data_IF_014990739494
#
_entry.id   IF_014990739494
#
_cell.length_a   1.000
_cell.length_b   1.000
_cell.length_c   1.000
_cell.angle_alpha   90.00
_cell.angle_beta   90.00
_cell.angle_gamma   90.00
#
_symmetry.space_group_name_H-M   'P 1'
#
loop_
_entity.id
_entity.type
_entity.pdbx_description
1 polymer ?
#
# COMPACT_ATOMS: atom_id res chain seq x y z
N UNK A 1 34.48 -0.41 -4.10
CA UNK A 1 33.89 -1.81 -3.37
C UNK A 1 32.62 -0.66 -2.65
N UNK A 2 31.40 -0.54 -2.97
CA UNK A 2 30.65 0.63 -2.02
C UNK A 2 29.98 -0.17 -1.00
N UNK A 3 31.07 0.15 0.16
CA UNK A 3 30.16 -0.43 1.62
C UNK A 3 29.08 -0.09 1.88
N UNK A 4 28.05 -0.74 1.88
CA UNK A 4 26.49 -0.44 2.52
C UNK A 4 26.27 1.10 3.18
N UNK A 5 25.82 2.30 3.27
CA UNK A 5 25.64 3.12 3.75
C UNK A 5 23.70 3.50 4.23
N UNK A 6 23.63 2.97 5.25
CA UNK A 6 21.84 3.00 5.74
C UNK A 6 21.54 4.51 5.32
N UNK A 7 22.34 5.63 6.01
CA UNK A 7 21.97 6.97 5.42
C UNK A 7 22.36 7.33 4.40
N UNK A 8 22.69 6.64 3.38
CA UNK A 8 22.41 7.31 1.59
C UNK A 8 21.25 8.52 1.72
N UNK A 9 21.60 9.36 0.81
CA UNK A 9 20.33 9.99 0.33
C UNK A 9 18.97 9.21 -0.34
N UNK A 10 19.20 8.62 -1.12
CA UNK A 10 18.93 7.60 -1.80
C UNK A 10 17.63 6.94 -0.99
N UNK A 11 17.67 6.67 0.60
CA UNK A 11 17.01 6.21 0.85
C UNK A 11 16.44 6.59 2.01
N UNK A 12 16.15 8.20 1.80
CA UNK A 12 15.62 9.21 1.96
C UNK A 12 14.10 9.53 1.20
N UNK A 13 13.04 9.75 1.82
CA UNK A 13 11.68 10.17 0.64
C UNK A 13 11.77 11.46 0.27
N UNK A 14 11.69 11.90 -0.97
CA UNK A 14 12.02 13.33 -1.20
C UNK A 14 10.58 14.17 -0.60
N UNK A 15 9.49 13.06 -0.68
CA UNK A 15 8.16 13.52 -0.30
C UNK A 15 7.76 13.91 0.76
N UNK A 16 8.41 13.09 2.10
CA UNK A 16 8.15 13.57 3.01
C UNK A 16 9.13 13.62 4.28
N UNK A 17 9.75 15.37 4.27
CA UNK A 17 10.63 15.23 5.23
C UNK A 17 12.43 14.78 5.40
N UNK A 18 12.40 14.35 4.09
CA UNK A 18 13.69 13.53 4.37
C UNK A 18 13.51 12.02 5.49
N UNK A 19 12.53 11.74 5.32
CA UNK A 19 12.16 10.43 6.63
C UNK A 19 13.39 9.28 5.71
N UNK A 20 13.60 8.67 6.56
CA UNK A 20 14.08 7.49 6.24
C UNK A 20 13.01 6.12 5.98
N UNK A 21 13.25 5.72 4.74
CA UNK A 21 11.79 5.04 3.89
C UNK A 21 11.82 3.68 4.51
N UNK A 22 12.18 3.63 5.94
CA UNK A 22 12.04 2.13 6.74
C UNK A 22 10.74 2.89 8.27
N UNK A 23 10.97 4.36 8.33
CA UNK A 23 10.31 4.37 9.05
C UNK A 23 9.08 5.15 8.68
N UNK A 24 8.74 5.50 7.28
CA UNK A 24 8.02 6.24 6.64
C UNK A 24 7.06 4.87 6.54
N UNK A 25 7.74 3.52 6.07
CA UNK A 25 7.01 2.45 5.44
C UNK A 25 6.02 2.07 6.64
N UNK A 26 6.75 2.34 7.90
CA UNK A 26 5.86 1.61 9.41
C UNK A 26 5.05 2.52 9.36
N UNK A 27 4.80 3.71 9.61
CA UNK A 27 3.99 5.16 9.75
C UNK A 27 2.82 4.85 8.90
N UNK A 28 3.03 4.67 7.56
CA UNK A 28 2.40 4.47 6.11
C UNK A 28 1.03 2.93 6.89
N UNK A 29 1.89 1.63 7.26
CA UNK A 29 1.44 0.46 7.35
C UNK A 29 0.53 0.68 8.45
N UNK A 30 1.03 1.47 9.35
CA UNK A 30 -0.14 1.61 10.80
C UNK A 30 -0.87 2.53 10.48
N UNK A 31 -0.73 3.77 9.82
CA UNK A 31 -2.15 4.66 9.32
C UNK A 31 -3.27 3.36 8.08
N UNK A 32 -2.55 2.78 7.43
CA UNK A 32 -3.14 1.35 6.84
C UNK A 32 -4.67 0.58 7.50
N UNK A 33 -3.70 -0.08 8.87
CA UNK A 33 -3.85 -0.04 9.83
C UNK A 33 -5.29 -0.37 10.40
N UNK A 34 -5.12 1.41 11.01
CA UNK A 34 -5.62 2.03 11.70
C UNK A 34 -7.45 2.43 10.44
N UNK A 35 -6.99 2.88 9.28
CA UNK A 35 -8.05 3.38 8.65
C UNK A 35 -9.01 1.86 8.04
N UNK A 36 -8.24 0.90 7.93
CA UNK A 36 -8.79 -1.17 7.90
C UNK A 36 -10.01 -1.13 9.29
N UNK A 37 -9.31 -0.59 10.59
CA UNK A 37 -9.99 -0.49 11.60
C UNK A 37 -11.35 -0.02 11.90
N UNK A 38 -11.21 1.38 11.25
CA UNK A 38 -12.04 1.98 11.22
C UNK A 38 -13.38 1.61 10.24
N UNK A 39 -12.97 1.60 8.95
CA UNK A 39 -13.72 1.14 7.89
C UNK A 39 -14.65 -0.49 8.55
N UNK A 40 -13.87 -1.03 9.54
CA UNK A 40 -14.73 -2.51 10.20
C UNK A 40 -16.44 -1.53 10.75
N UNK A 41 -16.31 -0.66 11.76
CA UNK A 41 -16.72 -0.16 12.55
C UNK A 41 -17.87 0.58 11.84
N UNK A 42 -17.51 0.91 10.47
CA UNK A 42 -19.04 1.60 10.12
C UNK A 42 -19.54 0.99 9.26
N UNK A 43 -18.68 -0.32 8.59
CA UNK A 43 -19.53 -1.20 7.81
C UNK A 43 -20.44 -1.68 8.41
N UNK A 44 -22.04 -1.57 9.03
CA UNK A 44 -23.05 -2.16 9.57
C UNK A 44 -23.59 -3.00 8.41
N UNK A 45 -23.73 -2.60 7.13
CA UNK A 45 -24.67 -3.11 6.31
C UNK A 45 -23.87 -3.87 5.18
N UNK A 46 -23.74 -5.31 5.72
CA UNK A 46 -23.10 -6.22 4.33
C UNK A 46 -24.04 -6.40 3.23
N UNK A 47 -23.73 -6.44 2.46
CA UNK A 47 -23.91 -7.12 0.98
C UNK A 47 -22.95 -8.76 1.23
N UNK A 48 -23.22 -9.29 1.11
CA UNK A 48 -22.41 -10.39 1.65
C UNK A 48 -21.28 -10.66 0.90
N UNK A 49 -21.23 -9.96 -0.81
CA UNK A 49 -19.42 -9.97 -1.52
C UNK A 49 -18.60 -9.35 -0.86
N UNK A 50 -18.97 -7.84 -0.55
CA UNK A 50 -18.31 -6.62 0.23
C UNK A 50 -17.51 -7.31 1.45
N UNK A 51 -18.19 -8.08 2.51
CA UNK A 51 -16.88 -8.35 3.47
C UNK A 51 -16.06 -9.37 2.61
N UNK A 52 -15.96 -10.21 2.00
CA UNK A 52 -15.11 -10.99 1.94
C UNK A 52 -13.53 -10.03 1.15
N UNK A 53 -14.24 -9.27 0.66
CA UNK A 53 -13.25 -8.15 0.10
C UNK A 53 -12.64 -7.59 1.40
N UNK A 54 -13.41 -7.00 2.03
CA UNK A 54 -12.54 -6.75 3.33
C UNK A 54 -11.49 -7.39 4.05
N UNK A 55 -12.37 -8.97 4.33
CA UNK A 55 -11.26 -9.82 5.05
C UNK A 55 -10.28 -10.43 4.29
N UNK A 56 -9.94 -10.04 3.02
CA UNK A 56 -9.04 -10.25 2.23
C UNK A 56 -8.12 -9.35 2.33
N UNK A 57 -8.40 -7.94 2.22
CA UNK A 57 -7.84 -6.75 2.42
C UNK A 57 -6.99 -6.81 3.89
N UNK A 58 -7.92 -7.63 5.02
CA UNK A 58 -7.31 -7.43 6.44
C UNK A 58 -5.91 -8.37 6.47
N UNK A 59 -6.26 -9.38 6.10
CA UNK A 59 -5.35 -10.12 5.60
C UNK A 59 -4.00 -9.75 5.27
N UNK A 60 -4.05 -9.26 3.94
CA UNK A 60 -3.14 -8.55 2.97
C UNK A 60 -2.27 -7.55 3.76
N UNK A 61 -3.20 -6.85 4.54
CA UNK A 61 -2.30 -5.72 5.52
C UNK A 61 -1.79 -6.28 6.44
N UNK A 62 -2.29 -7.45 6.90
CA UNK A 62 -1.30 -7.75 7.88
C UNK A 62 -0.29 -8.57 7.79
N UNK A 63 -0.21 -9.65 6.41
CA UNK A 63 1.44 -9.67 5.79
C UNK A 63 2.23 -8.50 5.39
N UNK A 64 1.74 -7.32 5.28
CA UNK A 64 2.20 -5.68 4.73
C UNK A 64 2.94 -5.79 6.00
N UNK A 65 2.30 -5.91 7.48
CA UNK A 65 2.84 -5.32 8.42
C UNK A 65 4.09 -6.66 8.52
N UNK A 66 3.99 -7.76 9.25
CA UNK A 66 5.46 -8.50 9.20
C UNK A 66 5.80 -8.34 8.31
N UNK A 67 5.58 -8.21 6.96
CA UNK A 67 6.74 -8.09 5.89
C UNK A 67 7.61 -6.64 5.88
N UNK A 68 7.37 -5.54 6.79
CA UNK A 68 7.49 -4.14 6.81
C UNK A 68 8.55 -3.74 8.29
N UNK A 69 7.89 -5.14 9.29
CA UNK A 69 8.60 -4.48 10.17
C UNK A 69 9.36 -5.89 10.41
N UNK A 70 9.56 -6.78 9.79
CA UNK A 70 10.23 -7.94 9.68
C UNK A 70 11.16 -7.29 8.43
N UNK A 71 11.19 -6.81 7.70
CA UNK A 71 12.14 -6.04 6.66
C UNK A 71 12.24 -7.08 5.44
N UNK A 72 11.64 -7.81 5.52
CA UNK A 72 11.17 -9.58 4.85
C UNK A 72 10.92 -8.91 3.11
N UNK A 73 11.90 -8.67 2.35
CA UNK A 73 11.96 -8.44 1.08
C UNK A 73 10.89 -9.10 0.00
N UNK A 74 10.96 -10.36 0.20
CA UNK A 74 9.75 -10.95 -0.98
C UNK A 74 8.34 -11.29 -0.93
N UNK A 75 8.44 -11.39 0.85
CA UNK A 75 6.92 -11.09 1.35
C UNK A 75 6.31 -9.46 1.50
N UNK A 76 7.25 -8.32 0.96
CA UNK A 76 7.23 -7.25 0.81
C UNK A 76 6.27 -6.80 -0.57
N UNK A 77 7.22 -7.33 -1.46
CA UNK A 77 6.99 -7.36 -3.04
C UNK A 77 5.67 -7.99 -2.87
N UNK A 78 5.30 -9.40 -2.63
CA UNK A 78 4.24 -10.16 -2.45
C UNK A 78 2.97 -9.19 -1.93
N UNK A 79 3.02 -8.56 -0.97
CA UNK A 79 2.34 -7.44 -0.21
C UNK A 79 1.91 -6.32 -1.20
N UNK A 80 2.86 -5.92 -1.92
CA UNK A 80 2.52 -5.04 -2.60
C UNK A 80 2.05 -4.90 -4.02
N UNK A 81 2.00 -6.22 -4.72
CA UNK A 81 1.75 -7.09 -5.56
C UNK A 81 0.05 -7.29 -5.38
N UNK A 82 -0.45 -7.49 -4.02
CA UNK A 82 -1.99 -8.17 -3.46
C UNK A 82 -2.49 -6.82 -3.30
N UNK A 83 -1.74 -5.43 -2.82
CA UNK A 83 -2.58 -4.38 -2.30
C UNK A 83 -2.91 -3.69 -4.16
N UNK A 84 -2.23 -3.67 -5.19
CA UNK A 84 -2.13 -3.13 -6.40
C UNK A 84 -3.58 -4.00 -6.90
N UNK A 85 -3.65 -5.47 -6.75
CA UNK A 85 -4.81 -6.09 -7.76
C UNK A 85 -5.81 -5.82 -6.36
N UNK A 86 -6.07 -5.83 -5.05
CA UNK A 86 -7.34 -5.55 -4.46
C UNK A 86 -7.54 -3.69 -4.72
N UNK A 87 -6.76 -2.85 -4.71
CA UNK A 87 -6.95 -1.63 -4.95
C UNK A 87 -7.92 -1.84 -6.55
N UNK A 88 -7.17 -2.64 -7.41
CA UNK A 88 -7.91 -2.89 -8.76
C UNK A 88 -9.51 -3.09 -8.35
N UNK A 89 -9.40 -4.17 -7.82
CA UNK A 89 -10.88 -4.62 -7.66
C UNK A 89 -11.61 -3.85 -7.54
N UNK A 90 -11.62 -3.01 -5.97
CA UNK A 90 -12.19 -2.26 -5.27
C UNK A 90 -12.64 -1.09 -6.35
N UNK A 91 -11.98 -0.61 -7.29
CA UNK A 91 -11.99 0.64 -8.29
C UNK A 91 -13.09 -0.33 -9.29
N UNK A 92 -13.21 -1.71 -9.47
CA UNK A 92 -14.07 -2.16 -10.42
C UNK A 92 -15.28 -2.03 -9.69
N UNK A 93 -15.80 -2.49 -8.80
CA UNK A 93 -16.83 -2.58 -7.72
C UNK A 93 -17.32 -0.92 -7.49
N UNK A 94 -16.07 -0.06 -7.31
CA UNK A 94 -16.63 1.51 -7.50
C UNK A 94 -17.08 2.05 -8.09
N UNK A 95 -16.86 1.82 -9.66
CA UNK A 95 -17.45 2.25 -11.05
C UNK A 95 -18.12 1.28 -11.50
N UNK A 96 -18.50 -0.08 -11.32
CA UNK A 96 -19.93 -0.71 -11.32
C UNK A 96 -20.73 0.26 -10.86
N UNK A 97 -20.98 0.42 -9.02
CA UNK A 97 -21.69 1.12 -8.41
C UNK A 97 -22.09 2.41 -8.91
N UNK A 98 -21.49 3.05 -9.51
CA UNK A 98 -21.41 4.46 -10.36
C UNK A 98 -22.66 4.23 -11.38
N UNK A 99 -22.15 3.15 -12.34
CA UNK A 99 -23.10 2.49 -13.37
C UNK A 99 -24.61 2.20 -12.90
N UNK A 100 -25.15 1.97 -11.98
CA UNK A 100 -26.17 1.73 -11.71
C UNK A 100 -27.15 2.53 -11.15
N UNK A 101 -26.37 3.76 -10.97
CA UNK A 101 -27.40 5.00 -10.37
C UNK A 101 -27.64 6.32 -11.32
N UNK A 102 -29.24 5.63 -11.81
CA UNK A 102 -29.97 6.54 -12.95
C UNK A 102 -29.83 7.65 -12.59
N UNK A 103 -29.14 8.41 -13.94
CA UNK A 103 -28.38 9.97 -13.44
C UNK A 103 -30.26 10.77 -14.21
N UNK A 104 -31.17 10.05 -13.72
CA UNK A 104 -32.33 11.36 -14.31
C UNK A 104 -32.44 12.61 -13.26
N UNK A 105 -31.61 12.81 -12.31
CA UNK A 105 -32.16 14.24 -11.78
C UNK A 105 -30.39 14.37 -11.13
N UNK A 106 -30.23 15.94 -11.02
CA UNK A 106 -29.35 16.54 -10.28
C UNK A 106 -28.32 15.52 -9.00
N UNK A 107 -29.51 14.57 -8.44
CA UNK A 107 -28.80 14.19 -7.26
C UNK A 107 -27.77 13.38 -7.94
N UNK A 108 -28.18 12.54 -8.86
CA UNK A 108 -27.55 11.37 -9.21
C UNK A 108 -26.42 11.36 -9.76
N UNK A 109 -26.47 12.77 -10.73
CA UNK A 109 -25.27 13.10 -11.19
C UNK A 109 -24.26 13.56 -10.20
N UNK A 110 -24.15 14.15 -9.09
CA UNK A 110 -23.76 14.70 -7.73
C UNK A 110 -23.05 13.47 -7.46
N UNK A 111 -23.78 12.52 -7.05
CA UNK A 111 -23.32 11.25 -6.46
C UNK A 111 -22.42 10.17 -7.31
N UNK A 112 -22.63 10.52 -8.56
CA UNK A 112 -21.35 9.86 -9.86
C UNK A 112 -20.56 10.76 -9.50
N UNK A 113 -20.57 12.08 -9.64
CA UNK A 113 -19.13 13.32 -9.77
C UNK A 113 -18.83 12.58 -8.26
N UNK A 114 -19.01 12.46 -7.06
CA UNK A 114 -18.38 12.17 -6.06
C UNK A 114 -17.79 10.64 -5.52
N UNK A 115 -18.48 9.74 -6.19
CA UNK A 115 -17.76 8.59 -6.33
C UNK A 115 -16.57 8.48 -7.22
N UNK A 116 -16.44 9.18 -8.23
CA UNK A 116 -15.32 9.56 -9.16
C UNK A 116 -13.88 10.32 -8.49
N UNK A 117 -14.75 10.92 -7.97
CA UNK A 117 -13.71 12.35 -7.04
C UNK A 117 -13.05 11.04 -6.22
N UNK A 118 -13.95 10.28 -5.20
CA UNK A 118 -13.07 9.25 -4.15
C UNK A 118 -12.05 8.39 -4.79
N UNK A 119 -12.96 7.64 -5.79
CA UNK A 119 -11.95 7.09 -6.47
C UNK A 119 -10.14 7.13 -7.30
N UNK A 120 -10.36 8.67 -7.89
CA UNK A 120 -9.30 9.55 -8.40
C UNK A 120 -8.57 9.96 -7.10
N UNK A 121 -9.18 10.00 -5.90
CA UNK A 121 -8.07 10.85 -4.59
C UNK A 121 -7.72 9.33 -4.09
N UNK A 122 -8.45 7.90 -3.92
CA UNK A 122 -7.53 6.59 -3.59
C UNK A 122 -6.51 6.54 -4.35
N UNK A 123 -6.80 6.97 -5.62
CA UNK A 123 -5.29 5.98 -6.33
C UNK A 123 -4.34 7.46 -6.14
N UNK A 124 -4.81 8.51 -5.96
CA UNK A 124 -3.07 9.22 -6.33
C UNK A 124 -2.66 9.13 -4.70
N UNK A 125 -3.88 8.92 -3.65
CA UNK A 125 -3.18 8.86 -2.32
C UNK A 125 -2.05 7.27 -2.46
N UNK A 126 -2.30 5.92 -2.93
CA UNK A 126 -1.73 5.06 -3.27
C UNK A 126 -0.78 5.25 -3.63
N UNK A 127 -0.46 5.54 -4.75
CA UNK A 127 0.91 6.23 -5.20
C UNK A 127 2.09 6.31 -4.36
N UNK A 128 2.18 7.34 -3.23
CA UNK A 128 3.36 7.76 -2.67
C UNK A 128 3.41 6.46 -1.28
N UNK A 129 2.51 5.58 -1.30
CA UNK A 129 2.48 4.27 -0.46
C UNK A 129 3.42 3.55 -1.16
N UNK A 130 2.73 3.12 -2.17
CA UNK A 130 3.90 2.01 -3.31
C UNK A 130 5.09 2.37 -3.10
N UNK A 131 5.49 3.75 -3.87
CA UNK A 131 6.91 4.29 -4.31
C UNK A 131 7.64 4.03 -2.90
N UNK A 132 7.04 4.23 -1.33
CA UNK A 132 7.99 4.28 -0.68
C UNK A 132 7.72 2.95 -0.27
N UNK A 133 7.18 1.82 -0.19
CA UNK A 133 7.49 0.58 -0.24
C UNK A 133 8.01 -0.32 -1.09
N UNK A 134 8.25 0.23 -2.07
CA UNK A 134 9.64 -0.54 -3.49
C UNK A 134 10.59 0.29 -3.35
N UNK A 135 10.95 1.69 -2.57
CA UNK A 135 12.15 1.73 -1.95
C UNK A 135 12.51 1.16 -0.96
N UNK A 136 11.85 1.02 -0.11
CA UNK A 136 11.58 -0.29 1.16
C UNK A 136 12.39 -1.77 0.74
N UNK A 137 12.28 -1.95 -0.43
CA UNK A 137 12.45 -3.31 -1.11
C UNK A 137 13.93 -3.20 -1.54
N UNK A 138 13.78 -1.96 -2.46
CA UNK A 138 15.09 -2.03 -2.81
C UNK A 138 16.81 -1.37 -1.50
N UNK A 139 16.06 -0.76 -0.69
CA UNK A 139 16.88 -1.12 0.51
C UNK A 139 16.71 -2.26 1.29
N UNK A 140 16.18 -2.75 1.17
CA UNK A 140 16.46 -4.13 2.20
C UNK A 140 17.42 -5.08 1.08
N UNK A 141 16.89 -4.97 -0.01
CA UNK A 141 17.89 -5.73 -1.69
C UNK A 141 19.65 -5.40 -1.10
N UNK A 142 20.03 -3.95 -1.22
CA UNK A 142 20.94 -3.19 -1.47
C UNK A 142 21.98 -3.91 0.15
N UNK A 143 20.83 -3.75 1.48
CA UNK A 143 21.76 -4.31 2.48
C UNK A 143 21.98 -5.74 2.88
N UNK A 144 21.61 -6.53 2.21
CA UNK A 144 21.31 -8.12 1.61
C UNK A 144 22.62 -8.65 0.73
N UNK A 145 22.46 -7.43 -0.62
CA UNK A 145 24.10 -7.93 -1.61
C UNK A 145 25.25 -7.76 -0.61
N UNK A 146 24.84 -6.27 0.32
CA UNK A 146 26.51 -6.10 1.00
C UNK A 146 26.75 -7.45 2.05
N UNK A 147 25.79 -7.63 2.44
CA UNK A 147 26.14 -8.59 3.39
C UNK A 147 26.53 -9.91 3.02
N UNK A 148 26.38 -10.30 1.89
CA UNK A 148 26.70 -12.02 1.48
C UNK A 148 28.09 -11.61 0.63
N UNK A 149 28.76 -10.43 0.00
CA UNK A 149 29.56 -10.03 -0.64
C UNK A 149 31.59 -10.39 0.88
N UNK A 150 31.48 -10.34 2.01
CA UNK A 150 31.83 -10.42 3.22
C UNK A 150 32.92 -11.39 3.40
N UNK A 151 32.59 -12.67 2.00
CA UNK A 151 33.18 -13.99 2.54
C UNK A 151 33.65 -14.62 1.16
N UNK A 152 34.61 -13.80 0.72
CA UNK A 152 35.44 -14.67 0.04
C UNK A 152 36.57 -14.78 0.44
N UNK A 153 36.87 -16.08 1.27
CA UNK A 153 38.38 -16.42 1.60
C UNK A 153 38.86 -16.95 0.58
N UNK A 154 40.25 -16.13 0.85
CA UNK A 154 40.99 -16.46 -0.30
C UNK A 154 42.17 -17.71 0.55
N UNK A 155 41.68 -18.48 -0.39
CA UNK A 155 42.32 -19.73 0.09
C UNK A 155 43.89 -19.95 -0.67
#
# INVERSE_FOLDING_TARGET
>A
METFNRNDPKYHSSFCCASHVTTLARVLITVNLIACFLSLLTYHSIETGRFIIFLVGLVIAGIGTIAIYGEYRDLLLFFIGSEIVLFTIECFYGVSAATTIPALNNLGTLLIALLLFILFASATAMLPCLITYCNLAQFIKDREYSGKVSMRYDV
#
